data_IF_417636014600
#
_entry.id   IF_417636014600
#
_cell.length_a   1.000
_cell.length_b   1.000
_cell.length_c   1.000
_cell.angle_alpha   90.00
_cell.angle_beta   90.00
_cell.angle_gamma   90.00
#
_symmetry.space_group_name_H-M   'P 1'
#
loop_
_entity.id
_entity.type
_entity.pdbx_description
1 polymer ?
#
# COMPACT_ATOMS: atom_id res chain seq x y z
N UNK A 1 -26.87 21.38 -2.90
CA UNK A 1 -25.73 20.98 -2.81
C UNK A 1 -24.97 22.42 -4.39
N UNK A 2 -23.95 22.69 -4.00
CA UNK A 2 -23.60 23.63 -5.23
C UNK A 2 -23.07 22.98 -6.27
N UNK A 3 -23.43 23.34 -7.41
CA UNK A 3 -23.06 22.77 -8.85
C UNK A 3 -21.25 22.63 -9.01
N UNK A 4 -20.99 21.87 -9.52
CA UNK A 4 -19.28 21.90 -9.81
C UNK A 4 -19.69 21.96 -10.91
N UNK A 5 -19.05 22.70 -12.32
CA UNK A 5 -18.82 22.58 -13.36
C UNK A 5 -17.00 22.31 -13.90
N UNK A 6 -16.93 21.72 -14.75
CA UNK A 6 -15.36 21.31 -15.54
C UNK A 6 -14.59 22.48 -15.19
N UNK A 7 -14.72 24.00 -15.17
CA UNK A 7 -13.98 24.84 -15.17
C UNK A 7 -13.53 25.85 -13.57
N UNK A 8 -14.54 24.54 -13.05
CA UNK A 8 -14.32 25.45 -11.49
C UNK A 8 -13.19 24.74 -10.79
N UNK A 9 -12.58 26.00 -10.11
CA UNK A 9 -11.16 25.77 -10.04
C UNK A 9 -11.25 25.28 -8.75
N UNK A 10 -9.93 24.04 -8.70
CA UNK A 10 -9.83 23.03 -7.38
C UNK A 10 -9.80 23.10 -6.36
N UNK A 11 -9.81 24.85 -5.69
CA UNK A 11 -9.79 24.92 -4.46
C UNK A 11 -11.12 24.95 -3.67
N UNK A 12 -11.92 24.97 -4.53
CA UNK A 12 -13.14 25.07 -4.44
C UNK A 12 -14.14 23.21 -4.30
N UNK A 13 -13.35 22.59 -4.44
CA UNK A 13 -13.51 21.32 -4.32
C UNK A 13 -13.55 20.87 -2.79
N UNK A 14 -14.63 20.03 -2.04
CA UNK A 14 -14.23 19.87 -1.04
C UNK A 14 -13.30 18.84 -0.74
N UNK A 15 -12.83 18.90 0.26
CA UNK A 15 -11.34 18.47 0.65
C UNK A 15 -10.32 18.93 0.48
N UNK A 16 -10.01 19.85 -0.58
CA UNK A 16 -8.79 20.29 -1.29
C UNK A 16 -8.49 21.74 -0.29
N UNK A 17 -9.32 22.60 -0.52
CA UNK A 17 -9.15 23.97 0.02
C UNK A 17 -8.10 24.96 -0.80
N UNK A 18 -7.34 25.72 -0.08
CA UNK A 18 -6.59 26.94 -0.56
C UNK A 18 -4.89 26.02 -0.67
N UNK A 19 -5.10 25.59 0.20
CA UNK A 19 -3.35 25.22 0.51
C UNK A 19 -3.07 24.20 -0.36
N UNK A 20 -4.05 22.73 -0.19
CA UNK A 20 -3.97 21.81 -1.96
C UNK A 20 -3.58 22.36 -2.79
N UNK A 21 -5.07 23.12 -3.45
CA UNK A 21 -5.18 23.27 -4.71
C UNK A 21 -4.28 24.68 -5.28
N UNK A 22 -3.35 25.03 -4.42
CA UNK A 22 -2.28 25.73 -5.00
C UNK A 22 -0.92 24.65 -5.85
N UNK A 23 -0.94 23.81 -4.72
CA UNK A 23 0.03 22.67 -4.88
C UNK A 23 -0.41 21.95 -6.13
N UNK A 24 -2.01 21.40 -6.20
CA UNK A 24 -2.34 20.86 -7.61
C UNK A 24 -2.09 21.70 -8.49
N UNK A 25 -2.60 23.01 -8.58
CA UNK A 25 -1.92 23.72 -9.48
C UNK A 25 -0.98 23.87 -9.89
N UNK A 26 0.02 23.51 -9.18
CA UNK A 26 1.64 24.25 -9.30
C UNK A 26 1.58 23.00 -10.61
N UNK A 27 1.51 21.33 -10.04
CA UNK A 27 1.61 20.18 -11.23
C UNK A 27 0.56 20.21 -11.99
N UNK A 28 0.11 21.55 -12.73
CA UNK A 28 -1.04 21.47 -14.01
C UNK A 28 -2.73 21.55 -13.71
N UNK A 29 -2.85 21.07 -12.61
CA UNK A 29 -4.40 20.51 -12.22
C UNK A 29 -4.52 21.44 -11.26
N UNK A 30 -5.57 22.48 -12.19
CA UNK A 30 -5.98 23.97 -11.31
C UNK A 30 -7.39 24.27 -11.40
N UNK A 31 -8.22 23.04 -12.03
CA UNK A 31 -10.11 23.04 -12.40
C UNK A 31 -10.04 21.43 -11.80
N UNK A 32 -11.26 21.04 -11.56
CA UNK A 32 -12.07 19.80 -11.27
C UNK A 32 -11.85 19.10 -12.57
N UNK A 33 -11.84 20.11 -13.96
CA UNK A 33 -11.80 19.06 -15.01
C UNK A 33 -10.75 18.32 -15.25
N UNK A 34 -9.68 19.41 -14.95
CA UNK A 34 -8.34 18.77 -15.26
C UNK A 34 -8.07 18.13 -14.18
N UNK A 35 -8.19 17.76 -13.21
CA UNK A 35 -8.34 16.53 -12.22
C UNK A 35 -8.97 15.26 -12.63
N UNK A 36 -9.72 15.27 -12.68
CA UNK A 36 -11.02 14.34 -13.55
C UNK A 36 -9.90 13.58 -14.96
N UNK A 37 -9.14 14.37 -15.51
CA UNK A 37 -8.16 13.90 -16.64
C UNK A 37 -6.79 13.79 -16.20
N UNK A 38 -6.91 13.72 -14.87
CA UNK A 38 -5.13 13.32 -13.90
C UNK A 38 -5.26 11.77 -14.10
N UNK A 39 -4.83 10.75 -15.21
CA UNK A 39 -4.80 9.99 -15.06
C UNK A 39 -3.85 9.12 -14.08
N UNK A 40 -3.75 8.01 -13.69
CA UNK A 40 -2.42 7.27 -13.14
C UNK A 40 -1.42 7.03 -13.84
N UNK A 41 -0.19 7.00 -13.49
CA UNK A 41 0.81 6.88 -14.39
C UNK A 41 1.41 4.81 -14.01
N UNK A 42 0.87 4.40 -13.53
CA UNK A 42 0.97 2.76 -13.41
C UNK A 42 -0.85 2.72 -12.33
N UNK A 43 -0.80 1.11 -13.17
CA UNK A 43 -2.01 0.54 -12.85
C UNK A 43 -1.08 -0.79 -11.68
N UNK A 44 -1.60 -0.92 -10.38
CA UNK A 44 -1.29 -2.11 -9.79
C UNK A 44 -2.05 -3.12 -9.71
N UNK A 45 -2.25 -4.25 -10.04
CA UNK A 45 -3.00 -5.40 -9.84
C UNK A 45 -3.42 -6.23 -8.74
N UNK A 46 -3.73 -5.96 -7.57
CA UNK A 46 -3.88 -6.99 -6.70
C UNK A 46 -4.69 -7.88 -6.71
N UNK A 47 -5.47 -7.69 -7.81
CA UNK A 47 -6.71 -9.08 -7.99
C UNK A 47 -5.60 -10.63 -8.15
N UNK A 48 -4.75 -10.41 -8.36
CA UNK A 48 -4.09 -11.65 -9.01
C UNK A 48 -3.42 -12.16 -7.20
N UNK A 49 -4.08 -12.95 -6.88
CA UNK A 49 -3.37 -13.38 -5.62
C UNK A 49 -2.70 -14.91 -5.80
N UNK A 50 -1.19 -15.09 -5.47
CA UNK A 50 -0.52 -16.04 -5.96
C UNK A 50 -0.67 -16.67 -4.71
N UNK A 51 -0.26 -17.94 -4.87
CA UNK A 51 -0.09 -18.77 -3.39
C UNK A 51 1.34 -18.89 -3.19
N UNK A 52 1.76 -19.11 -1.78
CA UNK A 52 2.85 -19.24 -1.61
C UNK A 52 3.90 -19.86 -2.28
N UNK A 53 3.54 -21.49 -2.60
CA UNK A 53 3.81 -22.58 -3.31
C UNK A 53 3.70 -22.29 -4.51
N UNK A 54 3.21 -21.11 -5.29
CA UNK A 54 3.59 -20.82 -6.86
C UNK A 54 4.47 -19.99 -6.64
N UNK A 55 5.12 -18.94 -5.37
CA UNK A 55 6.12 -18.53 -5.68
C UNK A 55 7.26 -17.99 -6.49
N UNK A 56 8.15 -17.60 -7.17
CA UNK A 56 9.23 -18.00 -7.48
C UNK A 56 9.94 -16.13 -7.31
N UNK A 57 11.51 -16.85 -7.24
CA UNK A 57 12.19 -15.57 -6.78
C UNK A 57 12.28 -14.33 -7.78
N UNK A 58 12.41 -13.19 -7.27
CA UNK A 58 12.29 -12.43 -8.05
C UNK A 58 11.19 -11.77 -8.52
N UNK A 59 10.07 -12.45 -8.71
CA UNK A 59 8.84 -12.14 -8.87
C UNK A 59 8.21 -11.07 -8.17
N UNK A 60 7.23 -9.93 -8.52
CA UNK A 60 6.09 -9.11 -7.60
C UNK A 60 5.31 -9.30 -7.94
N UNK A 61 4.75 -9.80 -6.63
CA UNK A 61 3.18 -10.82 -6.53
C UNK A 61 2.33 -10.35 -4.89
N UNK A 62 1.23 -10.54 -5.02
CA UNK A 62 0.72 -9.97 -4.13
C UNK A 62 0.47 -11.69 -3.30
N UNK A 63 0.25 -11.68 -2.24
CA UNK A 63 0.18 -13.09 -1.81
C UNK A 63 -0.85 -12.84 -0.03
N UNK A 64 -1.67 -13.56 -0.22
CA UNK A 64 -2.75 -13.28 1.05
C UNK A 64 -2.60 -14.72 2.11
N UNK A 65 -3.03 -14.58 3.68
CA UNK A 65 -2.48 -15.27 4.27
C UNK A 65 -2.76 -14.96 5.67
N UNK A 66 -2.46 -15.42 6.43
CA UNK A 66 -2.78 -15.22 8.10
C UNK A 66 -1.36 -15.59 9.07
N UNK A 67 -0.84 -14.50 9.53
CA UNK A 67 0.15 -14.57 10.41
C UNK A 67 -0.03 -15.73 11.16
N UNK A 68 0.97 -15.84 11.27
CA UNK A 68 1.22 -17.31 12.24
C UNK A 68 2.26 -17.10 13.16
N UNK A 69 3.20 -16.63 13.04
CA UNK A 69 3.99 -15.51 14.19
C UNK A 69 4.82 -14.59 13.46
N UNK A 70 4.99 -13.65 14.68
CA UNK A 70 6.10 -12.50 14.86
C UNK A 70 7.37 -12.82 15.36
N UNK A 71 8.36 -11.99 15.40
CA UNK A 71 9.56 -11.95 16.29
C UNK A 71 10.84 -10.71 15.63
N UNK A 72 10.67 -10.22 16.82
CA UNK A 72 11.77 -9.09 16.64
C UNK A 72 13.26 -9.76 16.83
N UNK A 73 13.89 -9.73 15.87
CA UNK A 73 15.30 -10.76 16.05
C UNK A 73 16.36 -8.79 16.28
N UNK A 74 17.18 -9.28 17.02
CA UNK A 74 18.02 -8.52 18.09
C UNK A 74 19.81 -8.90 17.36
N UNK A 75 19.98 -8.92 16.40
CA UNK A 75 21.44 -9.33 16.27
C UNK A 75 22.17 -7.90 15.37
N UNK A 76 22.80 -8.25 14.33
CA UNK A 76 24.24 -7.45 14.15
C UNK A 76 22.89 -6.38 13.33
N UNK A 77 22.16 -6.41 12.68
CA UNK A 77 20.93 -5.30 12.84
C UNK A 77 19.30 -5.71 12.55
N UNK A 78 18.81 -5.33 13.84
CA UNK A 78 17.44 -5.59 14.45
C UNK A 78 16.64 -5.88 13.74
N UNK A 79 15.71 -6.61 13.06
CA UNK A 79 14.67 -6.50 12.26
C UNK A 79 13.34 -7.20 12.49
N UNK A 80 12.35 -7.15 12.59
CA UNK A 80 11.18 -7.53 12.62
C UNK A 80 11.06 -8.51 11.28
N UNK A 81 10.42 -9.87 11.79
CA UNK A 81 9.76 -10.91 11.35
C UNK A 81 8.87 -11.23 11.45
N UNK A 82 7.77 -10.99 10.27
CA UNK A 82 6.40 -11.78 10.68
C UNK A 82 6.12 -13.28 9.77
N UNK A 83 5.95 -14.16 10.04
CA UNK A 83 5.51 -15.37 9.22
C UNK A 83 4.11 -15.67 8.94
N UNK A 84 4.02 -15.30 7.49
CA UNK A 84 2.72 -15.59 6.89
C UNK A 84 2.48 -16.90 6.67
N UNK A 85 1.61 -17.49 6.91
CA UNK A 85 1.53 -19.14 6.22
C UNK A 85 -0.18 -18.54 5.55
N UNK A 86 -0.35 -19.83 4.50
CA UNK A 86 -2.03 -20.31 3.56
C UNK A 86 -1.45 -21.76 3.57
N UNK A 87 -2.41 -22.47 3.04
CA UNK A 87 -2.59 -23.80 3.14
C UNK A 87 -1.64 -24.35 1.84
N UNK A 88 -0.81 -23.93 1.69
CA UNK A 88 0.55 -23.96 0.73
C UNK A 88 1.76 -24.13 1.17
N UNK A 89 1.99 -22.86 2.26
CA UNK A 89 3.79 -23.02 2.32
C UNK A 89 3.54 -21.69 4.08
N UNK A 90 4.38 -21.58 3.93
CA UNK A 90 4.75 -20.26 4.35
C UNK A 90 6.37 -18.87 3.55
N UNK A 91 5.79 -17.92 3.87
CA UNK A 91 6.31 -16.88 3.88
C UNK A 91 6.86 -15.38 4.27
N UNK A 92 8.39 -15.57 4.93
CA UNK A 92 9.01 -14.47 5.92
C UNK A 92 8.95 -13.15 5.43
N UNK A 93 8.17 -12.42 6.25
CA UNK A 93 7.99 -10.79 5.71
C UNK A 93 8.62 -9.95 6.69
N UNK A 94 10.35 -9.35 5.95
CA UNK A 94 11.05 -8.88 6.80
C UNK A 94 11.36 -7.16 6.68
N UNK A 95 11.06 -6.48 7.71
CA UNK A 95 11.07 -4.85 7.59
C UNK A 95 11.84 -5.12 9.02
N UNK A 96 13.36 -3.82 8.02
CA UNK A 96 14.84 -3.12 8.60
C UNK A 96 14.21 -2.04 9.47
N UNK A 97 13.01 -1.38 9.11
CA UNK A 97 13.27 0.07 9.52
C UNK A 97 11.43 0.14 10.08
N UNK A 98 11.00 1.19 11.20
CA UNK A 98 9.58 1.12 11.28
C UNK A 98 9.06 -0.03 12.38
N UNK A 99 9.96 -0.64 12.41
CA UNK A 99 9.64 -2.49 13.40
C UNK A 99 8.76 -2.22 14.30
N UNK A 100 9.36 -1.03 15.34
CA UNK A 100 8.52 -0.67 16.89
C UNK A 100 7.06 -0.53 16.51
N UNK A 101 6.74 0.18 15.80
CA UNK A 101 5.10 0.27 15.00
C UNK A 101 4.31 -0.99 14.67
N UNK A 102 5.24 -1.25 13.55
CA UNK A 102 4.78 -2.48 12.75
C UNK A 102 4.72 -3.92 13.75
N UNK A 103 5.38 -3.51 14.83
CA UNK A 103 5.31 -5.18 15.71
C UNK A 103 3.80 -4.46 16.54
N UNK A 104 3.45 -3.84 16.93
CA UNK A 104 2.40 -3.70 17.80
C UNK A 104 1.40 -3.67 16.87
N UNK A 105 0.94 -3.94 15.35
CA UNK A 105 0.24 -3.35 14.56
C UNK A 105 -0.11 -5.06 14.23
N UNK A 106 0.56 -6.25 14.10
CA UNK A 106 0.78 -7.21 13.31
C UNK A 106 0.43 -8.34 14.96
N UNK A 107 -0.77 -9.35 14.22
CA UNK A 107 -1.16 -10.24 15.75
C UNK A 107 -1.51 -11.51 15.00
N UNK A 108 -0.90 -12.45 15.63
CA UNK A 108 -0.71 -13.78 14.89
C UNK A 108 -2.49 -14.74 15.21
N UNK A 109 -2.94 -14.89 13.54
CA UNK A 109 -4.09 -15.04 13.60
C UNK A 109 -4.60 -13.71 12.53
N UNK A 110 -4.32 -12.79 12.49
CA UNK A 110 -4.79 -11.70 11.70
C UNK A 110 -4.54 -12.12 9.96
N UNK A 111 -5.02 -12.05 9.35
CA UNK A 111 -5.26 -11.99 7.49
C UNK A 111 -4.81 -10.99 7.45
N UNK A 112 -3.72 -10.90 6.23
CA UNK A 112 -3.13 -9.86 5.26
C UNK A 112 -2.71 -10.48 3.90
N UNK A 113 -2.97 -9.60 2.97
CA UNK A 113 -2.89 -9.36 1.75
C UNK A 113 -0.93 -8.35 1.85
N UNK A 114 -0.65 -9.12 1.24
CA UNK A 114 1.45 -8.29 1.41
C UNK A 114 1.76 -8.88 0.28
N UNK A 115 2.14 -7.41 -0.76
CA UNK A 115 2.56 -6.97 -1.86
C UNK A 115 4.05 -6.68 -2.12
N UNK A 116 4.65 -7.59 -2.75
CA UNK A 116 6.57 -7.08 -2.89
C UNK A 116 6.98 -8.08 -3.64
N UNK A 117 8.33 -7.90 -3.74
CA UNK A 117 9.10 -8.46 -4.53
C UNK A 117 9.45 -9.95 -3.50
N UNK A 118 9.37 -11.24 -4.33
CA UNK A 118 10.16 -12.23 -3.74
C UNK A 118 11.25 -12.50 -3.55
N UNK A 119 11.83 -12.94 -2.66
CA UNK A 119 13.36 -13.02 -2.02
C UNK A 119 13.29 -14.92 -1.93
N UNK A 120 14.74 -15.34 -2.10
CA UNK A 120 14.90 -16.51 -1.32
C UNK A 120 16.16 -16.45 -0.61
N UNK A 121 15.38 -16.70 0.31
CA UNK A 121 17.04 -16.76 1.90
C UNK A 121 16.26 -17.80 2.96
N UNK A 122 16.94 -19.07 3.28
CA UNK A 122 16.10 -20.21 3.85
C UNK A 122 14.56 -20.14 3.74
N UNK A 123 14.27 -19.52 2.41
CA UNK A 123 12.81 -20.28 2.56
C UNK A 123 12.27 -18.84 1.88
N UNK A 124 10.88 -18.76 1.37
CA UNK A 124 10.46 -17.78 0.45
C UNK A 124 10.22 -16.49 1.65
N UNK A 125 10.85 -14.97 1.15
CA UNK A 125 10.53 -13.30 2.07
C UNK A 125 10.26 -12.67 0.74
N UNK A 126 10.28 -11.46 1.66
CA UNK A 126 9.75 -10.50 1.26
C UNK A 126 10.52 -9.27 2.14
N UNK A 127 11.24 -8.05 1.71
CA UNK A 127 11.82 -7.22 2.12
C UNK A 127 11.09 -5.93 1.90
N UNK A 128 10.61 -5.48 3.18
CA UNK A 128 9.55 -4.66 2.91
C UNK A 128 8.48 -4.85 2.51
N UNK A 129 7.77 -5.46 2.28
CA UNK A 129 6.42 -5.69 1.79
C UNK A 129 5.52 -4.70 2.04
N UNK A 130 4.50 -4.30 1.27
CA UNK A 130 3.33 -3.48 1.70
C UNK A 130 2.16 -4.41 2.04
N UNK A 131 1.39 -3.97 2.97
CA UNK A 131 0.41 -4.97 3.50
C UNK A 131 -0.47 -4.45 3.63
N UNK A 132 -1.75 -5.17 3.89
CA UNK A 132 -3.19 -4.59 4.45
C UNK A 132 -4.00 -5.47 5.08
N UNK A 133 -4.43 -5.21 6.14
CA UNK A 133 -4.97 -6.30 6.69
C UNK A 133 -6.83 -6.85 6.24
N UNK A 134 -6.94 -8.08 6.18
CA UNK A 134 -8.04 -8.35 5.30
C UNK A 134 -9.01 -9.06 6.82
N UNK A 135 -10.08 -8.15 7.20
CA UNK A 135 -11.04 -9.09 8.42
C UNK A 135 -11.46 -7.95 9.24
N UNK A 136 -10.94 -6.74 9.58
CA UNK A 136 -11.65 -5.73 10.45
C UNK A 136 -12.50 -4.82 9.35
N UNK A 137 -13.94 -5.37 9.41
CA UNK A 137 -15.40 -5.10 9.38
C UNK A 137 -15.05 -3.29 9.35
N UNK A 138 -14.04 -2.56 9.39
CA UNK A 138 -13.44 -1.20 8.74
C UNK A 138 -13.92 -0.70 7.21
N UNK A 139 -13.93 0.10 6.80
CA UNK A 139 -13.90 0.84 5.59
C UNK A 139 -12.78 0.91 4.84
N UNK A 140 -11.34 0.29 5.34
CA UNK A 140 -10.51 0.31 4.68
C UNK A 140 -10.01 -0.92 3.50
N UNK A 141 -10.93 -1.86 3.45
CA UNK A 141 -10.50 -2.50 1.71
C UNK A 141 -9.89 -1.85 0.93
N UNK A 142 -9.59 -0.87 0.95
CA UNK A 142 -9.45 -0.27 -0.37
C UNK A 142 -8.55 -0.34 -0.95
N UNK A 143 -7.54 -1.72 -1.00
CA UNK A 143 -6.68 -1.91 -1.80
C UNK A 143 -6.58 -3.60 -2.48
N UNK A 144 -7.18 -4.24 -1.63
CA UNK A 144 -7.44 -5.80 -1.72
C UNK A 144 -8.53 -6.06 -2.76
N UNK A 145 -7.87 -7.10 -3.93
CA UNK A 145 -8.57 -7.49 -4.86
C UNK A 145 -8.96 -6.69 -5.93
N UNK A 146 -8.36 -5.67 -6.03
CA UNK A 146 -8.64 -4.72 -7.15
C UNK A 146 -6.99 -3.54 -7.99
N UNK A 147 -7.56 -3.40 -8.76
CA UNK A 147 -6.80 -2.21 -9.86
C UNK A 147 -6.23 -1.12 -8.82
N UNK A 148 -5.28 -1.30 -8.34
CA UNK A 148 -4.54 0.27 -7.77
C UNK A 148 -4.35 1.07 -8.70
N UNK A 149 -5.11 2.44 -8.90
CA UNK A 149 -4.64 3.28 -9.18
C UNK A 149 -3.42 4.23 -8.71
N UNK A 150 -1.95 4.13 -9.50
CA UNK A 150 -0.96 5.15 -8.89
C UNK A 150 -0.32 6.00 -9.48
N UNK A 151 -0.71 6.97 -8.69
CA UNK A 151 -0.29 8.95 -9.25
C UNK A 151 0.97 9.39 -9.08
N UNK A 152 1.36 10.10 -9.54
CA UNK A 152 2.41 10.80 -9.28
C UNK A 152 2.25 11.76 -8.19
N UNK A 153 3.85 11.38 -7.54
CA UNK A 153 3.46 11.88 -6.00
C UNK A 153 5.04 12.61 -5.93
N UNK A 154 4.77 13.51 -5.50
CA UNK A 154 6.32 14.53 -5.62
C UNK A 154 5.77 15.13 -3.66
N UNK A 155 7.13 15.56 -3.27
CA UNK A 155 7.36 16.12 -1.99
C UNK A 155 6.33 16.62 -1.54
N UNK A 156 6.15 18.06 -2.49
CA UNK A 156 5.02 19.02 -2.02
C UNK A 156 3.50 18.40 -2.03
N UNK A 157 3.42 17.28 -2.94
CA UNK A 157 2.47 16.88 -2.51
C UNK A 157 1.56 16.09 -1.20
N UNK A 158 3.23 15.18 -0.71
CA UNK A 158 2.90 14.54 0.53
C UNK A 158 3.02 15.43 1.44
N UNK A 159 3.42 16.79 1.41
CA UNK A 159 3.27 17.67 2.22
C UNK A 159 2.32 18.39 2.80
N UNK A 160 1.24 18.02 1.86
CA UNK A 160 -0.05 18.61 1.72
C UNK A 160 -0.94 17.75 2.33
N UNK A 161 -0.47 16.37 2.53
CA UNK A 161 -1.40 15.11 2.98
C UNK A 161 -1.96 14.57 1.75
N UNK A 162 -1.74 14.61 0.35
CA UNK A 162 -2.22 14.28 -0.54
C UNK A 162 -1.23 12.72 -0.53
N UNK A 163 -1.81 11.62 -0.65
CA UNK A 163 -1.14 10.24 -1.19
C UNK A 163 -1.55 9.32 -2.14
N UNK A 164 -0.65 8.55 -3.28
CA UNK A 164 -1.36 8.14 -3.97
C UNK A 164 -1.77 6.28 -3.50
N UNK A 165 -1.91 6.32 -2.16
CA UNK A 165 -2.24 5.41 -1.45
C UNK A 165 -3.66 4.49 -1.73
#
# INVERSE_FOLDING_TARGET
MAKLEFTTEIQYLKGVGPRRGAVLAAHGVDTVGKLLYYFPRKYIDRSQTATIASLREHDYKTVVGRVIGKGLLRGGRTRLEVVLGDDTGYLSLIWFAGYRYLEKQFKKGDELAVTGTVSYFMGYQMLHPEYEFIGDGTEDQIHTGRIVPVYPLTAELQAVGLTSR
#
